data_IF_966951598885
#
_entry.id   IF_966951598885
#
_cell.length_a   1.000
_cell.length_b   1.000
_cell.length_c   1.000
_cell.angle_alpha   90.00
_cell.angle_beta   90.00
_cell.angle_gamma   90.00
#
_symmetry.space_group_name_H-M   'P 1'
#
loop_
_entity.id
_entity.type
_entity.pdbx_description
1 polymer ?
#
# COMPACT_ATOMS: atom_id res chain seq x y z
N UNK A 1 -10.39 -5.44 0.98
CA UNK A 1 -10.51 -4.65 0.12
C UNK A 1 -9.48 -5.03 -0.94
N UNK A 2 -10.21 -5.51 -2.24
CA UNK A 2 -8.82 -5.24 -3.47
C UNK A 2 -9.67 -4.68 -4.42
N UNK A 3 -8.83 -4.41 -5.73
CA UNK A 3 -8.96 -3.70 -6.57
C UNK A 3 -9.64 -4.53 -8.10
N UNK A 4 -10.53 -4.45 -7.91
CA UNK A 4 -11.73 -5.01 -9.47
C UNK A 4 -10.66 -5.51 -10.50
N UNK A 5 -10.07 -6.20 -11.40
CA UNK A 5 -9.51 -6.32 -12.34
C UNK A 5 -9.86 -6.26 -13.92
N UNK A 6 -11.31 -5.49 -13.88
CA UNK A 6 -11.88 -5.07 -15.17
C UNK A 6 -12.65 -3.54 -14.50
N UNK A 7 -12.75 -3.35 -13.60
CA UNK A 7 -13.72 -1.96 -12.97
C UNK A 7 -12.16 -0.83 -12.49
N UNK A 8 -11.73 -1.59 -12.06
CA UNK A 8 -10.81 -1.22 -10.70
C UNK A 8 -11.56 -0.23 -9.24
N UNK A 9 -12.55 -1.40 -9.06
CA UNK A 9 -13.35 -0.95 -8.02
C UNK A 9 -12.71 -1.47 -6.70
N UNK A 10 -13.19 -1.03 -5.43
CA UNK A 10 -12.98 -1.83 -4.40
C UNK A 10 -13.89 -2.91 -4.34
N UNK A 11 -13.94 -4.12 -4.18
CA UNK A 11 -14.08 -5.53 -3.78
C UNK A 11 -13.90 -6.22 -2.38
N UNK A 12 -15.01 -6.56 -1.84
CA UNK A 12 -14.76 -7.74 -0.49
C UNK A 12 -13.65 -8.84 -1.22
N UNK A 13 -12.78 -9.07 -0.03
CA UNK A 13 -11.79 -10.37 -0.68
C UNK A 13 -11.69 -10.74 0.75
N UNK A 14 -11.51 -12.35 1.04
CA UNK A 14 -10.91 -13.32 1.56
C UNK A 14 -9.80 -13.14 2.10
N UNK A 15 -8.49 -12.78 1.06
CA UNK A 15 -7.02 -12.17 1.03
C UNK A 15 -6.83 -11.61 1.52
N UNK A 16 -7.58 -10.07 1.58
CA UNK A 16 -7.73 -9.03 2.50
C UNK A 16 -8.69 -8.31 2.64
N UNK A 17 -9.37 -8.45 3.78
CA UNK A 17 -10.19 -8.44 4.79
C UNK A 17 -10.51 -7.42 5.26
N UNK A 18 -9.71 -6.04 4.95
CA UNK A 18 -9.03 -4.71 5.17
C UNK A 18 -10.37 -3.87 4.67
N UNK A 19 -10.52 -2.50 5.55
CA UNK A 19 -11.26 -1.24 4.73
C UNK A 19 -10.50 -0.50 4.43
N UNK A 20 -10.44 0.65 3.79
CA UNK A 20 -9.41 1.20 2.95
C UNK A 20 -10.31 2.41 2.49
N UNK A 21 -9.45 3.67 1.66
CA UNK A 21 -10.25 4.62 0.56
C UNK A 21 -8.20 4.97 0.16
N UNK A 22 -8.44 6.09 -0.48
CA UNK A 22 -7.65 6.73 -1.22
C UNK A 22 -7.85 8.24 -1.13
N UNK A 23 -6.31 8.87 -0.75
CA UNK A 23 -6.38 10.09 -0.81
C UNK A 23 -5.73 11.13 -2.23
N UNK A 24 -6.15 11.68 -2.76
CA UNK A 24 -5.66 11.91 -4.12
C UNK A 24 -4.85 12.79 -3.96
N UNK A 25 -3.86 13.13 -4.77
CA UNK A 25 -2.36 13.75 -4.85
C UNK A 25 -2.38 14.39 -4.51
N UNK A 26 -1.51 15.49 -3.51
CA UNK A 26 -1.31 16.87 -3.34
C UNK A 26 -3.59 17.29 -2.60
N UNK A 27 -3.56 16.42 -2.36
CA UNK A 27 -5.43 16.72 -1.58
C UNK A 27 -5.57 18.12 -0.69
N UNK A 28 -4.12 18.37 0.11
CA UNK A 28 -4.59 19.12 1.03
C UNK A 28 -2.76 19.76 1.45
N UNK A 29 -2.23 20.80 2.23
CA UNK A 29 -1.22 21.01 2.46
C UNK A 29 -0.10 19.59 3.40
N UNK A 30 -1.07 18.88 3.91
CA UNK A 30 -0.23 17.96 4.72
C UNK A 30 -0.51 16.71 4.41
N UNK A 31 -1.05 16.34 3.80
CA UNK A 31 -1.36 15.28 2.21
C UNK A 31 0.27 16.08 1.45
N UNK A 32 0.39 17.09 1.06
CA UNK A 32 1.31 17.57 -0.10
C UNK A 32 2.67 17.21 0.79
N UNK A 33 2.53 18.01 2.13
CA UNK A 33 4.06 17.54 2.60
C UNK A 33 4.77 16.36 3.16
N UNK A 34 3.85 15.32 3.14
CA UNK A 34 3.78 13.84 3.49
C UNK A 34 4.78 13.59 2.02
N UNK A 35 4.00 13.91 1.30
CA UNK A 35 4.16 13.15 -0.42
C UNK A 35 5.80 13.68 -0.88
N UNK A 36 6.25 15.20 -0.38
CA UNK A 36 6.91 15.82 -0.33
C UNK A 36 8.08 15.60 0.24
N UNK A 37 7.90 14.74 1.82
CA UNK A 37 9.08 14.30 2.39
C UNK A 37 9.37 12.61 2.46
N UNK A 38 8.10 11.74 1.36
CA UNK A 38 8.39 10.62 0.90
C UNK A 38 9.99 10.27 -0.31
N UNK A 39 9.28 11.24 -1.32
CA UNK A 39 10.53 11.97 -2.38
C UNK A 39 11.60 12.48 -1.77
N UNK A 40 11.74 13.07 -1.19
CA UNK A 40 13.14 13.40 -0.30
C UNK A 40 14.08 12.21 0.35
N UNK A 41 13.04 11.39 0.91
CA UNK A 41 13.51 9.88 1.34
C UNK A 41 13.83 9.31 0.58
N UNK A 42 12.97 8.72 -0.54
CA UNK A 42 13.47 7.85 -0.97
C UNK A 42 14.53 8.30 -2.64
N UNK A 43 14.80 9.68 -2.90
CA UNK A 43 15.06 9.98 -3.48
C UNK A 43 14.31 9.78 -5.04
N UNK A 44 13.50 9.43 -5.08
CA UNK A 44 12.45 9.33 -5.93
C UNK A 44 11.51 10.37 -6.39
N UNK A 45 11.25 11.27 -7.84
CA UNK A 45 10.42 12.26 -8.05
C UNK A 45 8.85 11.85 -7.00
N UNK A 46 8.16 12.63 -6.65
CA UNK A 46 7.02 12.57 -6.32
C UNK A 46 6.27 12.52 -7.57
N UNK A 47 6.32 13.09 -8.66
CA UNK A 47 5.07 12.97 -9.61
C UNK A 47 5.08 11.20 -9.43
N UNK A 48 6.16 10.61 -9.36
CA UNK A 48 6.08 8.99 -9.50
C UNK A 48 4.94 8.00 -8.60
N UNK A 49 4.81 8.77 -7.86
CA UNK A 49 4.10 8.22 -6.21
C UNK A 49 2.54 8.26 -7.08
N UNK A 50 1.96 6.88 -6.64
CA UNK A 50 0.61 6.68 -6.28
C UNK A 50 0.40 7.64 -5.41
N UNK A 51 -1.42 7.85 -5.82
CA UNK A 51 -2.06 8.11 -4.62
C UNK A 51 -2.16 7.56 -3.20
N UNK A 52 -1.76 8.17 -1.94
CA UNK A 52 -1.59 7.34 -0.71
C UNK A 52 -2.85 6.49 -0.63
N UNK A 53 -2.87 5.39 -0.26
CA UNK A 53 -3.77 4.41 0.53
C UNK A 53 -3.78 4.29 2.10
N UNK A 54 -5.12 4.54 2.10
CA UNK A 54 -5.04 4.60 3.69
C UNK A 54 -5.83 3.08 4.29
N UNK A 55 -5.37 2.04 4.97
CA UNK A 55 -5.84 1.00 5.12
C UNK A 55 -6.53 0.53 6.51
N UNK A 56 -7.61 0.41 6.64
CA UNK A 56 -7.80 0.05 8.00
C UNK A 56 -8.21 -1.08 8.67
N UNK A 57 -7.04 -1.70 9.07
CA UNK A 57 -7.54 -3.33 9.47
C UNK A 57 -8.40 -3.37 11.16
N UNK A 58 -9.64 -4.32 11.50
CA UNK A 58 -10.63 -4.24 12.68
C UNK A 58 -9.33 -5.90 13.17
N UNK A 59 -9.99 -5.74 14.35
CA UNK A 59 -9.72 -7.45 14.78
C UNK A 59 -10.00 -8.37 14.15
N UNK A 60 -9.19 -9.15 13.81
CA UNK A 60 -9.26 -10.27 12.86
C UNK A 60 -9.04 -10.46 11.31
N UNK A 61 -9.12 -8.94 10.90
CA UNK A 61 -8.89 -8.72 9.56
C UNK A 61 -7.44 -8.78 9.24
N UNK A 62 -7.06 -9.14 7.70
CA UNK A 62 -5.48 -9.51 7.56
C UNK A 62 -4.98 -9.29 6.10
N UNK A 63 -3.90 -9.38 5.82
CA UNK A 63 -3.90 -9.56 4.03
C UNK A 63 -2.80 -10.13 4.42
N UNK A 64 -3.13 -11.72 3.41
CA UNK A 64 -2.05 -12.31 2.89
C UNK A 64 -0.69 -11.85 2.58
N UNK A 65 0.37 -12.85 2.52
CA UNK A 65 1.89 -12.39 1.91
C UNK A 65 1.67 -12.09 0.17
N UNK A 66 1.83 -11.55 0.09
CA UNK A 66 2.17 -10.91 -1.31
C UNK A 66 3.11 -10.03 -2.09
N UNK A 67 2.80 -9.56 -3.96
CA UNK A 67 4.08 -8.88 -4.18
C UNK A 67 3.07 -7.68 -4.06
N UNK A 68 4.15 -6.09 -4.25
CA UNK A 68 3.36 -5.64 -4.10
C UNK A 68 3.47 -4.59 -5.94
N UNK A 69 4.38 -5.36 -6.81
CA UNK A 69 4.76 -4.97 -8.01
C UNK A 69 3.36 -5.79 -9.08
N UNK A 70 3.01 -5.20 -9.89
CA UNK A 70 2.45 -5.93 -11.27
C UNK A 70 2.38 -7.13 -11.84
N UNK A 71 2.00 -8.46 -11.88
CA UNK A 71 2.37 -9.45 -13.14
C UNK A 71 1.87 -9.25 -14.05
N UNK A 72 1.05 -8.34 -14.45
CA UNK A 72 0.13 -8.73 -15.54
C UNK A 72 0.69 -7.26 -16.65
N UNK A 73 0.89 -7.70 -18.03
CA UNK A 73 0.75 -6.26 -18.04
C UNK A 73 0.25 -5.35 -18.63
N UNK A 74 -0.88 -5.33 -18.46
CA UNK A 74 -1.92 -4.65 -18.67
C UNK A 74 -1.88 -3.67 -17.45
N UNK A 75 -1.87 -3.42 -16.21
CA UNK A 75 -1.25 -2.71 -15.32
C UNK A 75 -0.40 -1.81 -15.01
N UNK A 76 1.17 -2.79 -15.82
CA UNK A 76 2.40 -2.61 -15.91
C UNK A 76 2.20 -1.22 -17.41
N UNK A 77 1.18 -1.51 -18.03
CA UNK A 77 1.64 0.14 -19.55
C UNK A 77 0.30 0.45 -19.11
N UNK A 78 -1.06 0.39 -18.26
CA UNK A 78 -1.18 1.99 -17.79
C UNK A 78 -1.22 2.73 -16.86
N UNK A 79 -0.28 1.75 -15.41
CA UNK A 79 0.06 2.98 -14.31
C UNK A 79 1.84 3.11 -13.85
N UNK A 80 2.42 2.00 -14.91
CA UNK A 80 4.17 1.46 -14.51
C UNK A 80 3.74 0.10 -13.74
N UNK A 81 5.10 0.23 -13.47
CA UNK A 81 5.91 -0.33 -12.38
C UNK A 81 6.28 -0.72 -11.48
N UNK A 82 5.63 -0.88 -9.77
CA UNK A 82 6.40 -0.55 -8.84
C UNK A 82 7.62 -0.77 -8.27
N UNK A 83 8.59 -0.10 -7.80
CA UNK A 83 9.64 -0.24 -7.88
C UNK A 83 10.43 0.11 -6.19
N UNK A 84 9.08 0.13 -5.19
CA UNK A 84 9.38 0.75 -4.08
C UNK A 84 8.41 1.13 -2.91
N UNK A 85 8.24 0.38 -1.55
CA UNK A 85 7.03 1.03 -1.08
C UNK A 85 7.09 1.86 0.23
N UNK A 86 6.59 2.62 0.62
CA UNK A 86 6.91 2.85 1.93
C UNK A 86 5.63 2.81 2.94
N UNK A 87 5.26 1.68 3.73
CA UNK A 87 4.50 1.95 4.56
C UNK A 87 4.57 2.68 5.66
N UNK A 88 3.48 3.37 6.08
CA UNK A 88 3.11 4.07 7.26
C UNK A 88 2.81 3.67 8.57
N UNK A 89 2.88 3.47 9.93
CA UNK A 89 1.93 2.94 10.60
C UNK A 89 1.47 4.14 11.20
N UNK A 90 0.41 4.37 11.54
CA UNK A 90 -0.95 5.48 11.44
C UNK A 90 -0.97 5.52 13.54
N UNK A 91 -1.43 4.09 13.82
CA UNK A 91 -1.68 3.59 15.04
C UNK A 91 -0.80 3.00 15.75
N UNK A 92 -0.74 2.57 17.17
CA UNK A 92 -0.29 1.71 17.89
C UNK A 92 -1.51 0.55 17.89
N UNK A 93 -1.03 -1.14 17.80
CA UNK A 93 -1.40 -1.97 17.74
C UNK A 93 -0.66 -2.96 18.76
N UNK A 94 -1.82 -2.88 19.85
CA UNK A 94 -1.73 -3.95 21.15
C UNK A 94 -1.39 -4.86 21.17
N UNK A 95 -1.90 -6.07 20.18
CA UNK A 95 -1.08 -7.23 19.38
C UNK A 95 -1.83 -7.72 18.15
N UNK A 96 -0.83 -8.57 17.90
CA UNK A 96 -0.76 -8.96 16.23
C UNK A 96 -0.72 -7.49 15.26
N UNK A 97 -1.05 -7.26 13.58
CA UNK A 97 -0.88 -6.93 12.88
C UNK A 97 0.46 -6.50 12.39
N UNK A 98 0.99 -7.50 12.75
CA UNK A 98 3.09 -7.42 11.99
C UNK A 98 2.75 -7.58 10.19
N UNK A 99 3.76 -6.18 10.09
CA UNK A 99 4.13 -6.80 8.80
C UNK A 99 5.15 -7.69 8.61
N UNK A 100 4.74 -9.21 8.08
CA UNK A 100 6.04 -10.36 7.89
C UNK A 100 6.19 -10.27 6.34
N UNK A 101 7.47 -10.32 6.07
CA UNK A 101 8.22 -10.98 5.26
C UNK A 101 9.14 -12.35 5.05
N UNK A 102 7.73 -13.50 4.62
CA UNK A 102 8.22 -14.74 4.90
C UNK A 102 9.62 -14.93 4.38
N UNK A 103 9.69 -14.18 3.24
CA UNK A 103 11.11 -14.74 2.50
C UNK A 103 12.83 -13.48 3.11
N UNK A 104 12.15 -13.00 3.80
CA UNK A 104 13.62 -12.40 4.23
C UNK A 104 14.44 -13.18 4.96
N UNK A 105 15.82 -12.98 5.15
CA UNK A 105 17.06 -13.83 5.49
C UNK A 105 16.94 -13.61 6.55
N UNK A 106 16.31 -12.53 7.71
CA UNK A 106 16.70 -12.29 9.31
C UNK A 106 14.98 -12.87 10.01
N UNK A 107 14.68 -14.49 9.80
CA UNK A 107 13.92 -15.28 10.13
C UNK A 107 14.58 -15.02 11.92
N UNK A 108 13.64 -14.75 12.69
CA UNK A 108 14.21 -14.64 14.24
C UNK A 108 13.73 -16.05 14.41
N UNK A 109 14.30 -17.19 14.54
CA UNK A 109 14.13 -18.27 14.95
C UNK A 109 14.00 -18.48 16.49
#
# INVERSE_FOLDING_TARGET
MVADNESGDSIESEVRTSSGMFLQKARDEVVADIEARIAAWTFLPAENGESMQIIHYENGQKYEPHFDYFHDKANQELGGHRIATVLMYLSDVESGGETVFPNAEGKLS
#
